data_IF_392226245007
#
_entry.id   IF_392226245007
#
_cell.length_a   1.000
_cell.length_b   1.000
_cell.length_c   1.000
_cell.angle_alpha   90.00
_cell.angle_beta   90.00
_cell.angle_gamma   90.00
#
_symmetry.space_group_name_H-M   'P 1'
#
loop_
_entity.id
_entity.type
_entity.pdbx_description
1 polymer ?
2 water ?
#
# COMPACT_ATOMS: atom_id res chain seq x y z
N UNK A 3 4.55 15.86 16.83
CA UNK A 3 3.15 16.02 16.42
C UNK A 3 3.09 15.67 14.95
N UNK A 4 1.91 15.33 14.41
CA UNK A 4 1.78 15.06 12.97
C UNK A 4 1.92 16.24 12.04
N UNK A 5 1.80 17.46 12.58
CA UNK A 5 1.93 18.65 11.74
C UNK A 5 3.27 19.46 11.88
N UNK A 6 4.46 18.84 11.68
CA UNK A 6 5.66 19.68 11.80
C UNK A 6 6.40 19.84 10.47
N UNK A 7 7.62 19.30 10.39
CA UNK A 7 8.30 19.19 9.11
C UNK A 7 9.15 17.87 9.03
N UNK A 8 10.17 17.81 8.17
CA UNK A 8 10.26 16.70 7.22
C UNK A 8 11.53 15.80 7.17
N UNK A 9 12.31 15.74 8.25
CA UNK A 9 13.39 14.75 8.25
C UNK A 9 12.79 13.35 8.51
N UNK A 10 11.69 13.32 9.26
CA UNK A 10 11.00 12.06 9.52
C UNK A 10 10.38 11.50 8.24
N UNK A 11 9.70 12.36 7.50
CA UNK A 11 9.07 11.98 6.24
C UNK A 11 10.09 11.41 5.26
N UNK A 12 11.23 12.09 5.13
CA UNK A 12 12.25 11.65 4.19
C UNK A 12 12.85 10.30 4.57
N UNK A 13 13.01 10.06 5.87
CA UNK A 13 13.53 8.77 6.32
C UNK A 13 12.61 7.61 5.95
N UNK A 14 11.33 7.77 6.21
CA UNK A 14 10.32 6.75 5.90
C UNK A 14 10.22 6.44 4.41
N UNK A 15 10.23 7.50 3.60
CA UNK A 15 10.13 7.34 2.16
C UNK A 15 11.36 6.62 1.63
N UNK A 16 12.53 7.01 2.15
CA UNK A 16 13.81 6.39 1.79
C UNK A 16 13.82 4.91 2.15
N UNK A 17 13.34 4.60 3.34
CA UNK A 17 13.25 3.23 3.82
C UNK A 17 12.39 2.35 2.91
N UNK A 18 11.23 2.85 2.52
CA UNK A 18 10.33 2.09 1.63
C UNK A 18 10.88 1.93 0.21
N UNK A 19 11.54 2.97 -0.30
CA UNK A 19 12.02 2.94 -1.68
C UNK A 19 13.37 2.22 -1.88
N UNK A 20 14.21 2.22 -0.86
CA UNK A 20 15.57 1.68 -1.03
C UNK A 20 15.76 0.32 -0.39
N UNK A 21 14.66 -0.31 -0.01
CA UNK A 21 14.71 -1.64 0.56
C UNK A 21 13.74 -2.53 -0.18
N UNK A 22 14.21 -3.71 -0.55
CA UNK A 22 13.40 -4.67 -1.29
C UNK A 22 13.26 -5.87 -0.36
N UNK A 23 12.21 -5.89 0.46
CA UNK A 23 12.08 -6.93 1.49
C UNK A 23 11.47 -8.19 0.91
N UNK A 24 12.05 -9.34 1.24
CA UNK A 24 11.57 -10.62 0.72
C UNK A 24 11.43 -11.66 1.83
N UNK A 25 10.26 -12.31 1.92
CA UNK A 25 10.06 -13.43 2.85
C UNK A 25 9.66 -14.66 2.04
N UNK A 26 10.27 -15.80 2.29
CA UNK A 26 9.89 -16.98 1.51
C UNK A 26 8.56 -17.56 2.00
N UNK A 27 7.79 -18.06 1.05
CA UNK A 27 6.54 -18.76 1.35
C UNK A 27 6.51 -20.12 0.68
N UNK A 28 5.50 -20.91 0.99
CA UNK A 28 5.39 -22.22 0.37
C UNK A 28 5.31 -22.09 -1.15
N UNK A 29 4.51 -21.15 -1.65
CA UNK A 29 4.33 -20.99 -3.10
C UNK A 29 5.43 -20.17 -3.76
N UNK A 30 6.22 -19.47 -2.96
CA UNK A 30 7.23 -18.61 -3.53
C UNK A 30 7.73 -17.56 -2.58
N UNK A 31 7.29 -16.32 -2.79
CA UNK A 31 7.78 -15.22 -1.98
C UNK A 31 6.73 -14.14 -1.75
N UNK A 32 6.80 -13.52 -0.59
CA UNK A 32 6.13 -12.24 -0.33
C UNK A 32 7.16 -11.13 -0.48
N UNK A 33 6.82 -10.08 -1.24
CA UNK A 33 7.75 -8.97 -1.45
C UNK A 33 7.12 -7.69 -0.94
N UNK A 34 7.94 -6.83 -0.35
CA UNK A 34 7.48 -5.53 0.13
C UNK A 34 8.43 -4.45 -0.35
N UNK A 35 7.94 -3.57 -1.19
CA UNK A 35 8.76 -2.49 -1.72
C UNK A 35 7.86 -1.31 -2.02
N UNK A 36 8.31 -0.11 -1.67
CA UNK A 36 7.54 1.14 -1.86
C UNK A 36 6.18 1.09 -1.19
N UNK A 37 6.06 0.33 -0.09
CA UNK A 37 4.81 0.25 0.64
C UNK A 37 3.80 -0.62 -0.07
N UNK A 38 4.27 -1.36 -1.07
CA UNK A 38 3.42 -2.28 -1.84
C UNK A 38 3.79 -3.73 -1.54
N UNK A 39 2.80 -4.59 -1.26
CA UNK A 39 3.03 -6.03 -1.13
C UNK A 39 2.81 -6.73 -2.46
N UNK A 40 3.69 -7.66 -2.80
CA UNK A 40 3.54 -8.49 -4.00
C UNK A 40 3.59 -9.96 -3.61
N UNK A 41 2.68 -10.77 -4.13
CA UNK A 41 2.77 -12.20 -3.88
C UNK A 41 3.28 -12.90 -5.14
N UNK A 42 4.50 -13.41 -5.04
CA UNK A 42 5.21 -14.01 -6.16
C UNK A 42 5.24 -15.53 -6.01
N UNK A 43 4.98 -16.26 -7.09
CA UNK A 43 5.00 -17.71 -7.05
C UNK A 43 6.04 -18.27 -8.05
N UNK A 44 6.50 -19.49 -7.82
CA UNK A 44 7.43 -20.13 -8.76
C UNK A 44 6.68 -21.22 -9.52
N UNK A 45 5.36 -21.17 -9.42
CA UNK A 45 4.52 -22.05 -10.23
C UNK A 45 4.80 -21.70 -11.68
N UNK A 46 5.06 -22.70 -12.51
CA UNK A 46 5.39 -22.44 -13.90
C UNK A 46 6.87 -22.45 -14.25
N UNK A 47 7.75 -22.35 -13.26
CA UNK A 47 9.17 -22.29 -13.55
C UNK A 47 9.72 -23.60 -14.05
N UNK A 48 9.18 -24.73 -13.59
CA UNK A 48 9.65 -26.01 -14.09
C UNK A 48 9.41 -26.09 -15.60
N UNK A 49 8.27 -25.56 -16.07
CA UNK A 49 7.97 -25.61 -17.49
C UNK A 49 8.99 -24.79 -18.29
N UNK A 50 9.46 -23.65 -17.74
CA UNK A 50 10.50 -22.87 -18.41
C UNK A 50 11.76 -23.70 -18.62
N UNK A 51 12.17 -24.43 -17.59
CA UNK A 51 13.35 -25.27 -17.71
C UNK A 51 13.17 -26.38 -18.72
N UNK A 52 12.00 -27.00 -18.71
CA UNK A 52 11.65 -28.04 -19.67
C UNK A 52 11.77 -27.54 -21.12
N UNK A 53 11.30 -26.32 -21.35
CA UNK A 53 11.29 -25.74 -22.69
C UNK A 53 12.72 -25.42 -23.14
N UNK A 54 13.64 -25.32 -22.18
CA UNK A 54 15.04 -25.05 -22.49
C UNK A 54 15.74 -26.31 -23.02
N UNK A 55 15.05 -27.44 -22.88
CA UNK A 55 15.51 -28.71 -23.42
C UNK A 55 14.80 -29.00 -24.74
N UNK A 56 15.09 -30.16 -25.33
CA UNK A 56 14.42 -30.56 -26.57
C UNK A 56 13.22 -31.45 -26.27
N UNK A 57 12.16 -31.31 -27.07
CA UNK A 57 10.90 -32.06 -26.90
C UNK A 57 10.26 -31.74 -25.54
N UNK A 58 9.56 -32.72 -24.97
CA UNK A 58 8.76 -32.59 -23.74
C UNK A 58 7.55 -31.65 -23.75
N UNK A 59 7.28 -30.98 -24.86
CA UNK A 59 6.06 -30.17 -24.90
C UNK A 59 5.56 -29.79 -26.28
N UNK A 60 5.07 -30.78 -27.06
CA UNK A 60 4.58 -30.51 -28.42
C UNK A 60 3.45 -29.47 -28.42
N UNK A 61 2.66 -29.46 -27.36
CA UNK A 61 1.55 -28.52 -27.21
C UNK A 61 2.05 -27.12 -26.85
N UNK A 62 3.24 -27.03 -26.28
CA UNK A 62 3.85 -25.72 -25.97
C UNK A 62 4.79 -25.22 -27.05
N UNK A 63 5.05 -26.05 -28.05
CA UNK A 63 5.96 -25.71 -29.15
C UNK A 63 5.53 -24.43 -29.88
N UNK A 64 4.23 -24.18 -29.99
CA UNK A 64 3.76 -22.97 -30.65
C UNK A 64 4.17 -21.75 -29.82
N UNK A 65 3.88 -21.80 -28.51
CA UNK A 65 4.36 -20.78 -27.60
C UNK A 65 5.89 -20.68 -27.69
N UNK A 66 6.54 -21.84 -27.65
CA UNK A 66 7.98 -21.92 -27.67
C UNK A 66 8.68 -21.36 -28.92
N UNK A 67 8.07 -21.53 -30.10
CA UNK A 67 8.70 -21.10 -31.36
C UNK A 67 8.67 -19.61 -31.54
N UNK A 68 7.87 -18.94 -30.71
CA UNK A 68 7.86 -17.48 -30.70
C UNK A 68 9.10 -16.93 -30.01
N UNK A 69 9.76 -17.75 -29.21
CA UNK A 69 10.91 -17.28 -28.45
C UNK A 69 12.21 -18.09 -28.59
N UNK A 70 12.68 -18.32 -29.82
CA UNK A 70 13.93 -19.08 -29.97
C UNK A 70 15.14 -18.36 -29.38
N UNK A 71 15.07 -17.04 -29.30
CA UNK A 71 16.15 -16.26 -28.69
C UNK A 71 16.22 -16.52 -27.18
N UNK A 72 15.18 -17.15 -26.63
CA UNK A 72 15.19 -17.53 -25.23
C UNK A 72 15.44 -19.03 -25.03
N UNK A 73 14.64 -19.87 -25.68
CA UNK A 73 14.67 -21.31 -25.41
C UNK A 73 15.66 -22.08 -26.25
N UNK A 74 16.15 -21.46 -27.34
CA UNK A 74 17.12 -22.13 -28.20
C UNK A 74 18.34 -21.23 -28.35
N UNK A 75 18.84 -20.75 -27.22
CA UNK A 75 19.94 -19.80 -27.18
C UNK A 75 20.83 -20.18 -26.01
N UNK A 76 22.04 -20.66 -26.30
CA UNK A 76 22.96 -21.08 -25.23
C UNK A 76 23.43 -19.91 -24.38
N UNK A 77 23.16 -18.68 -24.83
CA UNK A 77 23.56 -17.51 -24.08
C UNK A 77 22.39 -16.89 -23.30
N UNK A 78 21.24 -17.57 -23.29
CA UNK A 78 20.14 -17.08 -22.47
C UNK A 78 20.06 -17.87 -21.16
N UNK A 79 19.71 -17.19 -20.08
CA UNK A 79 19.60 -17.89 -18.79
C UNK A 79 18.26 -17.58 -18.15
N UNK A 80 17.76 -18.58 -17.44
CA UNK A 80 16.51 -18.46 -16.72
C UNK A 80 16.79 -17.85 -15.35
N UNK A 81 16.07 -16.78 -14.98
CA UNK A 81 16.22 -16.18 -13.66
C UNK A 81 14.99 -16.50 -12.82
N UNK A 82 14.98 -16.05 -11.57
CA UNK A 82 13.86 -16.38 -10.72
C UNK A 82 12.68 -15.41 -10.92
N UNK A 83 11.47 -15.81 -10.50
CA UNK A 83 10.33 -14.89 -10.59
C UNK A 83 10.57 -13.58 -9.82
N UNK A 84 11.45 -13.59 -8.83
CA UNK A 84 11.78 -12.37 -8.08
C UNK A 84 12.50 -11.36 -8.95
N UNK A 85 13.40 -11.88 -9.77
CA UNK A 85 14.07 -11.07 -10.77
C UNK A 85 13.05 -10.51 -11.76
N UNK A 86 12.12 -11.36 -12.21
CA UNK A 86 11.08 -10.90 -13.13
C UNK A 86 10.33 -9.73 -12.52
N UNK A 87 9.94 -9.86 -11.25
CA UNK A 87 9.24 -8.76 -10.59
C UNK A 87 10.12 -7.48 -10.56
N UNK A 88 11.40 -7.61 -10.19
CA UNK A 88 12.29 -6.45 -10.15
C UNK A 88 12.40 -5.75 -11.51
N UNK A 89 12.44 -6.55 -12.57
CA UNK A 89 12.57 -6.01 -13.93
C UNK A 89 11.29 -5.24 -14.31
N UNK A 90 10.14 -5.79 -13.95
CA UNK A 90 8.86 -5.12 -14.21
C UNK A 90 8.73 -3.80 -13.45
N UNK A 91 9.15 -3.80 -12.19
CA UNK A 91 9.13 -2.58 -11.39
C UNK A 91 10.07 -1.53 -11.98
N UNK A 92 11.25 -1.95 -12.42
CA UNK A 92 12.19 -1.03 -13.08
C UNK A 92 11.60 -0.51 -14.39
N UNK A 93 10.96 -1.40 -15.14
CA UNK A 93 10.34 -1.02 -16.41
C UNK A 93 9.24 0.00 -16.18
N UNK A 94 8.46 -0.20 -15.11
CA UNK A 94 7.36 0.71 -14.77
C UNK A 94 7.84 2.11 -14.47
N UNK A 95 8.92 2.22 -13.70
CA UNK A 95 9.55 3.51 -13.42
C UNK A 95 10.03 4.17 -14.71
N UNK A 96 10.71 3.39 -15.54
CA UNK A 96 11.22 3.88 -16.81
C UNK A 96 10.08 4.34 -17.72
N UNK A 97 9.11 3.46 -17.92
CA UNK A 97 8.00 3.74 -18.85
C UNK A 97 7.02 4.84 -18.41
N UNK A 98 6.81 4.96 -17.11
CA UNK A 98 5.75 5.86 -16.65
C UNK A 98 6.26 7.11 -15.97
N UNK A 99 7.56 7.16 -15.66
CA UNK A 99 8.08 8.35 -15.03
C UNK A 99 9.31 8.91 -15.72
N UNK A 100 10.31 8.07 -15.96
CA UNK A 100 11.53 8.57 -16.54
C UNK A 100 11.32 9.01 -18.01
N UNK A 101 10.50 8.26 -18.75
CA UNK A 101 10.32 8.53 -20.19
C UNK A 101 9.18 9.47 -20.59
N UNK A 102 8.35 9.90 -19.66
CA UNK A 102 7.33 10.88 -20.03
C UNK A 102 7.94 12.28 -19.97
N UNK A 103 7.50 13.12 -19.05
CA UNK A 103 8.15 14.44 -18.96
C UNK A 103 9.58 14.20 -18.47
N UNK A 104 10.47 15.13 -18.77
CA UNK A 104 11.88 14.98 -18.42
C UNK A 104 12.08 15.43 -16.98
N UNK A 105 11.61 14.56 -16.08
CA UNK A 105 11.63 14.69 -14.62
C UNK A 105 12.80 15.46 -13.99
N UNK A 106 12.61 16.77 -13.83
CA UNK A 106 13.40 17.59 -12.91
C UNK A 106 12.44 18.52 -12.14
N UNK A 107 12.06 18.19 -10.88
CA UNK A 107 12.51 17.31 -9.81
C UNK A 107 13.75 16.44 -10.08
N UNK A 108 13.64 15.12 -10.13
CA UNK A 108 14.83 14.35 -10.48
C UNK A 108 14.61 12.96 -11.07
N UNK A 109 14.95 12.85 -12.35
CA UNK A 109 15.01 11.59 -13.07
C UNK A 109 16.13 10.75 -12.49
N UNK A 110 17.15 11.43 -11.95
CA UNK A 110 18.31 10.79 -11.37
C UNK A 110 18.01 9.88 -10.18
N UNK A 111 17.23 10.37 -9.21
CA UNK A 111 16.80 9.54 -8.09
C UNK A 111 16.00 8.33 -8.58
N UNK A 112 15.04 8.57 -9.49
CA UNK A 112 14.30 7.48 -10.10
C UNK A 112 15.20 6.56 -10.91
N UNK A 113 16.19 7.15 -11.57
CA UNK A 113 17.12 6.37 -12.37
C UNK A 113 17.99 5.46 -11.52
N UNK A 114 18.42 5.96 -10.36
CA UNK A 114 19.21 5.16 -9.44
C UNK A 114 18.43 3.96 -8.93
N UNK A 115 17.19 4.22 -8.50
CA UNK A 115 16.34 3.16 -7.97
C UNK A 115 16.06 2.11 -9.04
N UNK A 116 15.67 2.58 -10.23
CA UNK A 116 15.39 1.70 -11.35
C UNK A 116 16.58 0.81 -11.68
N UNK A 117 17.76 1.42 -11.73
CA UNK A 117 18.99 0.69 -12.03
C UNK A 117 19.31 -0.37 -10.95
N UNK A 118 19.12 -0.03 -9.68
CA UNK A 118 19.33 -0.99 -8.59
C UNK A 118 18.39 -2.19 -8.71
N UNK A 119 17.11 -1.91 -8.96
CA UNK A 119 16.11 -2.96 -9.16
C UNK A 119 16.49 -3.84 -10.33
N UNK A 120 16.87 -3.20 -11.42
CA UNK A 120 17.04 -3.92 -12.67
C UNK A 120 18.29 -4.79 -12.71
N UNK A 121 19.40 -4.28 -12.17
CA UNK A 121 20.69 -4.94 -12.40
C UNK A 121 21.35 -5.60 -11.20
N UNK A 122 20.73 -5.53 -10.02
CA UNK A 122 21.32 -6.20 -8.85
C UNK A 122 20.31 -7.15 -8.20
N UNK A 123 20.78 -7.96 -7.25
CA UNK A 123 19.87 -8.86 -6.54
C UNK A 123 19.80 -8.50 -5.06
N UNK A 124 20.26 -7.30 -4.71
CA UNK A 124 20.40 -6.92 -3.31
C UNK A 124 19.12 -6.37 -2.68
N UNK A 125 19.04 -6.43 -1.35
CA UNK A 125 17.84 -6.03 -0.63
C UNK A 125 17.84 -4.55 -0.26
N UNK A 126 18.96 -3.90 -0.48
CA UNK A 126 19.10 -2.54 -0.05
C UNK A 126 19.97 -1.73 -0.98
N UNK A 127 19.55 -0.49 -1.23
CA UNK A 127 20.30 0.42 -2.07
C UNK A 127 20.72 1.58 -1.18
N UNK A 128 22.00 1.88 -1.14
CA UNK A 128 22.39 3.01 -0.31
C UNK A 128 22.48 4.25 -1.18
N UNK A 129 21.41 5.02 -1.11
CA UNK A 129 21.30 6.28 -1.83
C UNK A 129 22.22 7.26 -1.14
N UNK A 130 23.23 7.74 -1.84
CA UNK A 130 24.15 8.73 -1.28
C UNK A 130 23.96 10.02 -2.05
N UNK A 131 24.75 11.05 -1.72
CA UNK A 131 24.63 12.38 -2.33
C UNK A 131 23.31 12.93 -1.86
N UNK A 132 23.41 13.84 -0.92
CA UNK A 132 22.31 14.28 -0.11
C UNK A 132 21.24 15.12 -0.79
N UNK A 133 21.42 15.41 -2.08
CA UNK A 133 20.38 16.11 -2.86
C UNK A 133 19.54 15.16 -3.80
N UNK A 134 19.86 13.85 -3.84
CA UNK A 134 18.88 12.94 -4.43
C UNK A 134 18.04 12.41 -3.28
N UNK A 135 18.60 12.38 -2.06
CA UNK A 135 17.84 11.94 -0.91
C UNK A 135 16.76 12.94 -0.53
N UNK A 136 17.02 14.22 -0.81
CA UNK A 136 16.07 15.24 -0.40
C UNK A 136 15.07 15.48 -1.49
N UNK A 137 15.24 14.74 -2.58
CA UNK A 137 14.24 14.74 -3.61
C UNK A 137 13.15 13.74 -3.26
N UNK A 138 13.36 12.99 -2.17
CA UNK A 138 12.42 12.01 -1.65
C UNK A 138 11.42 12.72 -0.74
N UNK A 139 10.14 12.51 -1.01
CA UNK A 139 9.05 13.07 -0.22
C UNK A 139 7.86 12.13 -0.32
N UNK A 140 6.85 12.35 0.50
CA UNK A 140 5.66 11.51 0.45
C UNK A 140 4.97 11.74 -0.89
N UNK A 141 4.84 13.01 -1.27
CA UNK A 141 4.51 13.35 -2.65
C UNK A 141 5.73 12.80 -3.35
N UNK A 142 5.51 12.12 -4.45
CA UNK A 142 6.56 11.48 -5.28
C UNK A 142 6.62 10.00 -4.94
N UNK A 143 6.57 9.66 -3.65
CA UNK A 143 6.44 8.25 -3.29
C UNK A 143 5.05 7.86 -3.75
N UNK A 144 4.11 8.75 -3.50
CA UNK A 144 2.75 8.60 -3.98
C UNK A 144 2.77 8.51 -5.51
N UNK A 145 3.56 9.37 -6.14
CA UNK A 145 3.68 9.36 -7.59
C UNK A 145 4.27 8.03 -8.09
N UNK A 146 5.32 7.56 -7.42
CA UNK A 146 5.92 6.29 -7.80
C UNK A 146 4.93 5.15 -7.70
N UNK A 147 4.19 5.10 -6.59
CA UNK A 147 3.19 4.05 -6.35
C UNK A 147 2.05 4.04 -7.38
N UNK A 148 1.47 5.20 -7.69
CA UNK A 148 0.37 5.23 -8.65
C UNK A 148 0.87 4.83 -10.04
N UNK A 149 2.10 5.20 -10.36
CA UNK A 149 2.59 4.88 -11.69
C UNK A 149 2.99 3.42 -11.81
N UNK A 150 3.38 2.80 -10.69
CA UNK A 150 3.59 1.35 -10.68
C UNK A 150 2.24 0.66 -10.91
N UNK A 151 1.20 1.15 -10.25
CA UNK A 151 -0.14 0.61 -10.47
C UNK A 151 -0.60 0.76 -11.91
N UNK A 152 -0.34 1.91 -12.50
CA UNK A 152 -0.76 2.13 -13.88
C UNK A 152 0.00 1.20 -14.81
N UNK A 153 1.28 0.96 -14.53
CA UNK A 153 2.06 0.07 -15.38
C UNK A 153 1.56 -1.37 -15.26
N UNK A 154 1.23 -1.77 -14.04
CA UNK A 154 0.68 -3.10 -13.82
C UNK A 154 -0.67 -3.26 -14.57
N UNK A 155 -1.49 -2.23 -14.54
CA UNK A 155 -2.75 -2.28 -15.28
C UNK A 155 -2.51 -2.35 -16.80
N UNK A 156 -1.48 -1.65 -17.26
CA UNK A 156 -1.05 -1.75 -18.65
C UNK A 156 -0.69 -3.21 -18.99
N UNK A 157 0.02 -3.89 -18.10
CA UNK A 157 0.41 -5.28 -18.36
C UNK A 157 -0.84 -6.16 -18.41
N UNK A 158 -1.80 -5.89 -17.53
CA UNK A 158 -3.03 -6.68 -17.45
C UNK A 158 -3.95 -6.48 -18.66
N UNK A 159 -3.78 -5.39 -19.37
CA UNK A 159 -4.55 -5.09 -20.57
C UNK A 159 -3.99 -5.86 -21.77
N UNK A 160 -2.80 -6.44 -21.62
CA UNK A 160 -2.21 -7.20 -22.71
C UNK A 160 -2.99 -8.48 -22.95
N UNK A 161 -3.06 -8.90 -24.21
CA UNK A 161 -3.66 -10.16 -24.57
C UNK A 161 -2.60 -11.24 -24.65
N UNK A 162 -2.97 -12.49 -24.39
CA UNK A 162 -2.04 -13.59 -24.62
C UNK A 162 -1.63 -13.64 -26.11
N UNK A 163 -0.40 -14.09 -26.38
CA UNK A 163 0.11 -14.21 -27.73
C UNK A 163 -0.90 -14.84 -28.68
N UNK A 164 -1.06 -14.22 -29.84
CA UNK A 164 -2.19 -14.51 -30.72
C UNK A 164 -1.83 -14.17 -32.15
N UNK A 165 -2.62 -14.67 -33.09
CA UNK A 165 -2.43 -14.31 -34.48
C UNK A 165 -3.53 -13.39 -35.00
N UNK A 166 -4.23 -12.70 -34.09
CA UNK A 166 -5.19 -11.66 -34.48
C UNK A 166 -4.50 -10.30 -34.34
N UNK A 167 -5.22 -9.21 -34.25
CA UNK A 167 -4.45 -7.98 -34.18
C UNK A 167 -3.88 -7.64 -32.82
N UNK A 168 -4.11 -8.51 -31.84
CA UNK A 168 -4.07 -8.09 -30.45
C UNK A 168 -2.71 -7.98 -29.79
N UNK A 169 -2.50 -6.83 -29.15
CA UNK A 169 -1.23 -6.50 -28.52
C UNK A 169 -0.96 -7.45 -27.37
N UNK A 170 0.26 -8.01 -27.33
CA UNK A 170 0.57 -9.00 -26.31
C UNK A 170 1.88 -8.66 -25.61
N UNK A 171 2.56 -7.62 -26.05
CA UNK A 171 3.87 -7.31 -25.48
C UNK A 171 4.17 -5.83 -25.35
N UNK A 172 5.06 -5.50 -24.42
CA UNK A 172 5.56 -4.15 -24.23
C UNK A 172 7.09 -4.18 -24.23
N UNK A 173 7.71 -3.25 -24.96
CA UNK A 173 9.17 -3.16 -24.99
C UNK A 173 9.60 -1.83 -24.41
N UNK A 174 10.54 -1.87 -23.48
CA UNK A 174 11.00 -0.65 -22.83
C UNK A 174 12.52 -0.56 -22.86
N UNK A 175 13.02 0.49 -23.49
CA UNK A 175 14.44 0.74 -23.52
C UNK A 175 14.90 1.39 -22.23
N UNK A 176 16.05 0.94 -21.73
CA UNK A 176 16.70 1.59 -20.60
C UNK A 176 18.10 1.97 -21.06
N UNK A 177 18.91 2.47 -20.13
CA UNK A 177 20.26 2.95 -20.46
C UNK A 177 21.12 1.88 -21.12
N UNK A 178 21.15 0.70 -20.51
CA UNK A 178 22.02 -0.36 -21.01
C UNK A 178 21.28 -1.63 -21.39
N UNK A 179 19.95 -1.56 -21.48
CA UNK A 179 19.19 -2.77 -21.77
C UNK A 179 17.93 -2.54 -22.56
N UNK A 180 17.40 -3.64 -23.08
CA UNK A 180 16.05 -3.65 -23.60
C UNK A 180 15.27 -4.62 -22.73
N UNK A 181 14.11 -4.15 -22.27
CA UNK A 181 13.19 -4.96 -21.49
C UNK A 181 12.00 -5.33 -22.36
N UNK A 182 11.65 -6.60 -22.42
CA UNK A 182 10.46 -6.99 -23.15
C UNK A 182 9.59 -7.83 -22.21
N UNK A 183 8.29 -7.54 -22.21
CA UNK A 183 7.35 -8.26 -21.37
C UNK A 183 6.22 -8.73 -22.25
N UNK A 184 5.98 -10.04 -22.28
CA UNK A 184 5.00 -10.62 -23.20
C UNK A 184 4.02 -11.52 -22.46
N UNK A 185 2.72 -11.30 -22.65
CA UNK A 185 1.76 -12.17 -22.00
C UNK A 185 1.60 -13.46 -22.80
N UNK A 186 1.78 -14.60 -22.13
CA UNK A 186 1.62 -15.91 -22.72
C UNK A 186 0.66 -16.74 -21.88
N UNK A 187 0.32 -17.94 -22.35
CA UNK A 187 -0.51 -18.85 -21.57
C UNK A 187 0.15 -19.24 -20.25
N UNK A 188 1.48 -19.12 -20.19
CA UNK A 188 2.26 -19.43 -18.99
C UNK A 188 2.26 -18.31 -17.96
N UNK A 189 1.94 -17.10 -18.41
CA UNK A 189 2.06 -15.92 -17.59
C UNK A 189 2.88 -14.90 -18.37
N UNK A 190 3.44 -13.93 -17.67
CA UNK A 190 4.21 -12.89 -18.34
C UNK A 190 5.67 -13.29 -18.42
N UNK A 191 6.11 -13.47 -19.65
CA UNK A 191 7.49 -13.75 -19.92
C UNK A 191 8.25 -12.43 -19.92
N UNK A 192 9.18 -12.33 -18.99
CA UNK A 192 9.94 -11.10 -18.78
C UNK A 192 11.34 -11.35 -19.27
N UNK A 193 11.80 -10.56 -20.24
CA UNK A 193 13.16 -10.77 -20.75
C UNK A 193 13.99 -9.50 -20.70
N UNK A 194 15.30 -9.70 -20.57
CA UNK A 194 16.26 -8.62 -20.53
C UNK A 194 17.35 -8.89 -21.57
N UNK A 195 17.50 -7.98 -22.53
CA UNK A 195 18.50 -8.10 -23.59
C UNK A 195 19.38 -6.86 -23.59
N UNK A 196 20.38 -6.87 -24.47
CA UNK A 196 21.20 -5.69 -24.73
C UNK A 196 20.38 -4.64 -25.48
N UNK A 197 20.86 -3.38 -25.50
CA UNK A 197 20.09 -2.35 -26.21
C UNK A 197 19.81 -2.67 -27.69
N UNK A 198 20.71 -3.38 -28.35
CA UNK A 198 20.52 -3.74 -29.75
C UNK A 198 19.74 -5.06 -29.95
N UNK A 199 19.27 -5.65 -28.85
CA UNK A 199 18.51 -6.91 -28.91
C UNK A 199 19.29 -7.99 -29.66
N UNK A 200 20.56 -8.09 -29.33
CA UNK A 200 21.46 -9.04 -29.98
C UNK A 200 21.03 -10.48 -29.75
N UNK A 201 20.24 -10.73 -28.72
CA UNK A 201 19.76 -12.09 -28.48
C UNK A 201 18.93 -12.59 -29.66
N UNK A 202 18.36 -11.68 -30.44
CA UNK A 202 17.50 -12.11 -31.53
C UNK A 202 18.29 -12.37 -32.83
N UNK A 203 19.61 -12.20 -32.80
CA UNK A 203 20.45 -12.59 -33.94
C UNK A 203 20.54 -14.13 -33.96
N UNK A 204 19.78 -14.78 -34.84
CA UNK A 204 19.62 -16.23 -34.80
C UNK A 204 20.90 -17.06 -35.01
N UNK A 205 21.79 -16.56 -35.87
CA UNK A 205 23.05 -17.27 -36.12
C UNK A 205 24.10 -17.02 -35.08
N UNK A 206 24.10 -15.84 -34.49
CA UNK A 206 25.08 -15.53 -33.46
C UNK A 206 24.37 -14.84 -32.34
N UNK A 207 23.59 -15.63 -31.57
CA UNK A 207 22.71 -15.03 -30.55
C UNK A 207 23.50 -14.34 -29.43
N UNK A 208 23.10 -13.12 -29.10
CA UNK A 208 23.67 -12.42 -27.96
C UNK A 208 23.02 -12.91 -26.69
N UNK A 209 23.41 -12.33 -25.54
CA UNK A 209 22.94 -12.80 -24.23
C UNK A 209 21.54 -12.33 -23.91
N UNK A 210 20.85 -13.08 -23.06
CA UNK A 210 19.52 -12.71 -22.59
C UNK A 210 19.26 -13.35 -21.23
N UNK A 211 18.48 -12.68 -20.38
CA UNK A 211 17.99 -13.28 -19.16
C UNK A 211 16.47 -13.24 -19.25
N UNK A 212 15.80 -14.24 -18.71
CA UNK A 212 14.36 -14.21 -18.75
C UNK A 212 13.75 -15.04 -17.63
N UNK A 213 12.50 -14.77 -17.34
CA UNK A 213 11.80 -15.52 -16.32
C UNK A 213 10.32 -15.29 -16.54
N UNK A 214 9.52 -15.72 -15.57
CA UNK A 214 8.09 -15.73 -15.75
C UNK A 214 7.42 -15.11 -14.53
N UNK A 215 6.49 -14.19 -14.76
CA UNK A 215 5.68 -13.69 -13.66
C UNK A 215 4.28 -14.23 -13.81
N UNK A 216 3.88 -15.08 -12.89
CA UNK A 216 2.55 -15.66 -12.93
C UNK A 216 1.49 -14.57 -12.85
N UNK A 217 0.41 -14.79 -13.59
CA UNK A 217 -0.74 -13.92 -13.67
C UNK A 217 -1.26 -13.49 -12.30
N UNK A 218 -1.22 -14.42 -11.35
CA UNK A 218 -1.78 -14.17 -10.01
C UNK A 218 -1.17 -12.92 -9.34
N UNK A 219 0.12 -12.68 -9.57
CA UNK A 219 0.82 -11.58 -8.91
C UNK A 219 0.25 -10.23 -9.27
N UNK A 220 -0.18 -10.10 -10.52
CA UNK A 220 -0.69 -8.83 -11.01
C UNK A 220 -2.20 -8.72 -10.74
N UNK A 221 -2.87 -9.87 -10.76
CA UNK A 221 -4.32 -9.95 -10.57
C UNK A 221 -4.78 -9.27 -9.29
N UNK A 222 -3.92 -9.30 -8.27
CA UNK A 222 -4.23 -8.70 -6.98
C UNK A 222 -4.49 -7.21 -7.10
N UNK A 223 -3.87 -6.59 -8.10
CA UNK A 223 -4.03 -5.15 -8.34
C UNK A 223 -5.13 -4.96 -9.38
N UNK A 224 -5.57 -6.08 -9.95
CA UNK A 224 -6.53 -6.11 -11.05
C UNK A 224 -6.01 -5.33 -12.24
N UNK B 3 21.20 -11.61 -2.18
CA UNK B 3 21.13 -10.98 -0.86
C UNK B 3 19.70 -10.52 -0.56
N UNK B 4 18.82 -10.40 -1.57
CA UNK B 4 17.42 -10.17 -1.18
C UNK B 4 16.84 -11.40 -0.48
N UNK B 5 17.45 -12.58 -0.69
CA UNK B 5 16.92 -13.77 0.00
C UNK B 5 17.34 -13.98 1.48
N UNK B 6 18.66 -14.00 1.77
CA UNK B 6 19.03 -14.22 3.18
C UNK B 6 18.46 -13.23 4.23
N UNK B 7 17.78 -13.80 5.23
CA UNK B 7 17.26 -13.14 6.46
C UNK B 7 18.03 -11.97 7.10
N UNK B 8 17.30 -11.02 7.71
CA UNK B 8 17.94 -9.85 8.35
C UNK B 8 17.07 -8.93 9.27
N UNK B 9 17.77 -7.97 9.87
CA UNK B 9 17.36 -6.83 10.70
C UNK B 9 16.72 -5.68 9.91
N UNK B 10 17.02 -5.68 8.62
CA UNK B 10 16.54 -4.67 7.69
C UNK B 10 15.01 -4.69 7.65
N UNK B 11 14.43 -5.89 7.62
CA UNK B 11 12.99 -6.08 7.61
C UNK B 11 12.30 -5.43 8.81
N UNK B 12 12.81 -5.70 10.01
CA UNK B 12 12.17 -5.18 11.22
C UNK B 12 12.26 -3.67 11.25
N UNK B 13 13.36 -3.13 10.73
CA UNK B 13 13.59 -1.71 10.61
C UNK B 13 12.57 -1.01 9.71
N UNK B 14 12.36 -1.58 8.52
CA UNK B 14 11.37 -1.02 7.58
C UNK B 14 9.98 -1.06 8.16
N UNK B 15 9.66 -2.19 8.79
CA UNK B 15 8.33 -2.40 9.37
C UNK B 15 8.11 -1.43 10.52
N UNK B 16 9.14 -1.24 11.34
CA UNK B 16 9.08 -0.28 12.44
C UNK B 16 8.80 1.11 11.91
N UNK B 17 9.53 1.50 10.87
CA UNK B 17 9.35 2.81 10.25
C UNK B 17 7.92 3.04 9.74
N UNK B 18 7.36 2.04 9.08
CA UNK B 18 6.00 2.18 8.54
C UNK B 18 4.91 2.22 9.62
N UNK B 19 5.09 1.44 10.67
CA UNK B 19 4.07 1.31 11.69
C UNK B 19 4.11 2.39 12.76
N UNK B 20 5.29 2.96 12.99
CA UNK B 20 5.48 3.90 14.10
C UNK B 20 5.57 5.33 13.63
N UNK B 21 5.22 5.56 12.37
CA UNK B 21 5.17 6.89 11.80
C UNK B 21 3.84 7.14 11.09
N UNK B 22 3.25 8.29 11.40
CA UNK B 22 1.99 8.70 10.82
C UNK B 22 2.30 9.96 10.03
N UNK B 23 2.63 9.79 8.74
CA UNK B 23 3.08 10.89 7.92
C UNK B 23 1.93 11.70 7.36
N UNK B 24 2.04 13.01 7.42
CA UNK B 24 0.96 13.86 6.97
C UNK B 24 1.54 14.93 6.03
N UNK B 25 0.96 15.06 4.84
CA UNK B 25 1.39 16.07 3.89
C UNK B 25 0.20 16.92 3.49
N UNK B 26 0.35 18.24 3.54
CA UNK B 26 -0.77 19.12 3.20
C UNK B 26 -1.08 19.11 1.71
N UNK B 27 -2.37 19.13 1.40
CA UNK B 27 -2.82 19.28 0.03
C UNK B 27 -3.81 20.41 0.05
N UNK B 28 -4.21 20.86 -1.14
CA UNK B 28 -5.22 21.90 -1.28
C UNK B 28 -6.53 21.43 -0.62
N UNK B 29 -6.82 20.15 -0.77
CA UNK B 29 -8.06 19.58 -0.29
C UNK B 29 -8.10 19.16 1.20
N UNK B 30 -6.93 19.02 1.80
CA UNK B 30 -6.85 18.52 3.15
C UNK B 30 -5.47 17.99 3.37
N UNK B 31 -5.37 16.67 3.41
CA UNK B 31 -4.10 16.05 3.69
C UNK B 31 -3.94 14.71 3.00
N UNK B 32 -2.70 14.40 2.66
CA UNK B 32 -2.28 13.06 2.29
C UNK B 32 -1.65 12.41 3.52
N UNK B 33 -2.10 11.21 3.86
CA UNK B 33 -1.58 10.53 5.02
C UNK B 33 -0.93 9.22 4.61
N UNK B 34 0.18 8.86 5.25
CA UNK B 34 0.85 7.62 4.96
C UNK B 34 1.21 6.89 6.24
N UNK B 35 0.64 5.70 6.42
CA UNK B 35 0.88 4.88 7.62
C UNK B 35 0.75 3.39 7.25
N UNK B 36 1.66 2.57 7.77
CA UNK B 36 1.67 1.13 7.49
C UNK B 36 1.75 0.83 5.98
N UNK B 37 2.37 1.72 5.24
CA UNK B 37 2.48 1.56 3.80
C UNK B 37 1.19 1.83 3.05
N UNK B 38 0.22 2.41 3.74
CA UNK B 38 -1.08 2.76 3.17
C UNK B 38 -1.27 4.27 3.02
N UNK B 39 -1.69 4.72 1.83
CA UNK B 39 -2.03 6.12 1.59
C UNK B 39 -3.51 6.36 1.88
N UNK B 40 -3.80 7.47 2.53
CA UNK B 40 -5.16 7.91 2.76
C UNK B 40 -5.32 9.35 2.26
N UNK B 41 -6.40 9.63 1.53
CA UNK B 41 -6.64 11.01 1.12
C UNK B 41 -7.74 11.59 2.00
N UNK B 42 -7.36 12.54 2.85
CA UNK B 42 -8.27 13.09 3.84
C UNK B 42 -8.63 14.50 3.40
N UNK B 43 -9.90 14.85 3.53
CA UNK B 43 -10.34 16.17 3.11
C UNK B 43 -10.93 16.88 4.31
N UNK B 44 -10.98 18.21 4.27
CA UNK B 44 -11.66 18.90 5.35
C UNK B 44 -13.05 19.43 4.90
N UNK B 45 -13.54 19.01 3.74
CA UNK B 45 -14.95 19.26 3.42
C UNK B 45 -15.86 18.56 4.35
N UNK B 46 -16.86 19.30 4.77
CA UNK B 46 -17.84 18.79 5.71
C UNK B 46 -17.59 19.29 7.11
N UNK B 47 -16.38 19.79 7.38
CA UNK B 47 -16.04 20.24 8.73
C UNK B 47 -16.74 21.53 9.14
N UNK B 48 -16.94 22.45 8.20
CA UNK B 48 -17.65 23.69 8.52
C UNK B 48 -19.08 23.40 8.98
N UNK B 49 -19.74 22.44 8.34
CA UNK B 49 -21.11 22.07 8.68
C UNK B 49 -21.18 21.49 10.08
N UNK B 50 -20.16 20.72 10.44
CA UNK B 50 -20.06 20.16 11.78
C UNK B 50 -20.04 21.29 12.82
N UNK B 51 -19.25 22.34 12.57
CA UNK B 51 -19.21 23.50 13.45
C UNK B 51 -20.54 24.24 13.50
N UNK B 52 -21.18 24.35 12.32
CA UNK B 52 -22.50 24.95 12.20
C UNK B 52 -23.50 24.24 13.10
N UNK B 53 -23.44 22.92 13.10
CA UNK B 53 -24.41 22.12 13.83
C UNK B 53 -24.18 22.23 15.33
N UNK B 54 -22.98 22.68 15.69
CA UNK B 54 -22.64 22.91 17.10
C UNK B 54 -23.25 24.20 17.59
N UNK B 55 -23.71 25.03 16.65
CA UNK B 55 -24.38 26.27 17.02
C UNK B 55 -25.86 26.00 17.07
N UNK B 56 -26.63 27.03 17.36
CA UNK B 56 -28.07 26.90 17.40
C UNK B 56 -28.70 27.41 16.10
N UNK B 57 -27.87 27.74 15.11
CA UNK B 57 -28.37 28.25 13.84
C UNK B 57 -29.21 27.15 13.20
N UNK B 58 -30.48 27.47 13.08
CA UNK B 58 -31.55 26.52 12.80
C UNK B 58 -31.50 25.80 11.45
N UNK B 59 -30.56 26.21 10.60
CA UNK B 59 -30.23 25.59 9.29
C UNK B 59 -30.97 24.29 8.96
N UNK B 60 -32.27 24.38 8.65
CA UNK B 60 -33.16 23.23 8.48
C UNK B 60 -32.67 22.17 7.48
N UNK B 61 -33.31 21.00 7.54
CA UNK B 61 -33.02 19.80 6.75
C UNK B 61 -31.89 19.00 7.39
N UNK B 62 -31.03 19.69 8.13
CA UNK B 62 -30.01 19.03 8.93
C UNK B 62 -30.57 18.91 10.34
N UNK B 63 -31.76 19.46 10.52
CA UNK B 63 -32.46 19.47 11.78
C UNK B 63 -32.54 18.07 12.38
N UNK B 64 -32.70 17.09 11.50
CA UNK B 64 -32.80 15.69 11.90
C UNK B 64 -31.48 15.14 12.42
N UNK B 65 -30.41 15.39 11.67
CA UNK B 65 -29.06 14.98 12.07
C UNK B 65 -28.68 15.44 13.47
N UNK B 66 -28.87 16.72 13.75
CA UNK B 66 -28.56 17.29 15.06
C UNK B 66 -29.39 16.59 16.14
N UNK B 67 -30.63 16.23 15.80
CA UNK B 67 -31.51 15.60 16.77
C UNK B 67 -31.20 14.11 16.94
N UNK B 68 -30.50 13.53 15.97
CA UNK B 68 -30.06 12.14 16.08
C UNK B 68 -28.81 12.04 16.95
N UNK B 69 -28.05 13.13 17.06
CA UNK B 69 -26.82 13.13 17.84
C UNK B 69 -26.74 14.29 18.86
N UNK B 70 -27.72 14.36 19.78
CA UNK B 70 -27.68 15.47 20.75
C UNK B 70 -26.48 15.37 21.69
N UNK B 71 -25.99 14.15 21.91
CA UNK B 71 -24.84 13.94 22.78
C UNK B 71 -23.57 14.53 22.14
N UNK B 72 -23.65 14.82 20.85
CA UNK B 72 -22.55 15.50 20.17
C UNK B 72 -22.84 16.97 19.94
N UNK B 73 -23.99 17.29 19.35
CA UNK B 73 -24.23 18.67 18.91
C UNK B 73 -24.89 19.55 19.96
N UNK B 74 -25.46 18.94 21.00
CA UNK B 74 -26.11 19.68 22.09
C UNK B 74 -25.54 19.25 23.43
N UNK B 75 -24.22 19.31 23.52
CA UNK B 75 -23.49 18.83 24.66
C UNK B 75 -22.31 19.78 24.89
N UNK B 76 -22.32 20.55 25.99
CA UNK B 76 -21.23 21.51 26.21
C UNK B 76 -19.89 20.81 26.45
N UNK B 77 -19.92 19.49 26.69
CA UNK B 77 -18.68 18.75 26.95
C UNK B 77 -18.20 17.94 25.74
N UNK B 78 -18.81 18.15 24.59
CA UNK B 78 -18.30 17.48 23.40
C UNK B 78 -17.49 18.48 22.60
N UNK B 79 -16.37 18.04 22.03
CA UNK B 79 -15.54 18.92 21.23
C UNK B 79 -15.28 18.27 19.87
N UNK B 80 -15.15 19.12 18.87
CA UNK B 80 -14.85 18.74 17.51
C UNK B 80 -13.35 18.61 17.30
N UNK B 81 -12.94 17.48 16.72
CA UNK B 81 -11.55 17.25 16.36
C UNK B 81 -11.41 17.32 14.83
N UNK B 82 -10.18 17.23 14.33
CA UNK B 82 -9.99 17.31 12.89
C UNK B 82 -10.18 15.95 12.22
N UNK B 83 -10.38 15.97 10.89
CA UNK B 83 -10.49 14.69 10.16
C UNK B 83 -9.26 13.81 10.32
N UNK B 84 -8.11 14.38 10.63
CA UNK B 84 -6.91 13.54 10.82
C UNK B 84 -7.06 12.69 12.04
N UNK B 85 -7.62 13.30 13.08
CA UNK B 85 -7.96 12.60 14.31
C UNK B 85 -8.99 11.52 13.98
N UNK B 86 -9.97 11.86 13.13
CA UNK B 86 -11.01 10.90 12.78
C UNK B 86 -10.36 9.64 12.19
N UNK B 87 -9.41 9.87 11.27
CA UNK B 87 -8.69 8.76 10.65
C UNK B 87 -7.91 7.94 11.68
N UNK B 88 -7.20 8.61 12.59
CA UNK B 88 -6.46 7.91 13.62
C UNK B 88 -7.35 7.03 14.47
N UNK B 89 -8.53 7.54 14.78
CA UNK B 89 -9.45 6.79 15.65
C UNK B 89 -9.97 5.53 14.92
N UNK B 90 -10.30 5.69 13.66
CA UNK B 90 -10.75 4.57 12.84
C UNK B 90 -9.64 3.51 12.71
N UNK B 91 -8.40 3.95 12.51
CA UNK B 91 -7.27 3.01 12.45
C UNK B 91 -7.08 2.30 13.79
N UNK B 92 -7.16 3.02 14.89
CA UNK B 92 -7.03 2.38 16.19
C UNK B 92 -8.16 1.36 16.36
N UNK B 93 -9.37 1.74 15.93
CA UNK B 93 -10.54 0.88 16.08
C UNK B 93 -10.37 -0.41 15.29
N UNK B 94 -9.85 -0.28 14.06
CA UNK B 94 -9.63 -1.45 13.22
C UNK B 94 -8.64 -2.39 13.84
N UNK B 95 -7.56 -1.85 14.39
CA UNK B 95 -6.58 -2.68 15.06
C UNK B 95 -7.22 -3.38 16.26
N UNK B 96 -7.98 -2.63 17.05
CA UNK B 96 -8.62 -3.19 18.24
C UNK B 96 -9.59 -4.31 17.84
N UNK B 97 -10.42 -4.03 16.85
CA UNK B 97 -11.51 -4.93 16.48
C UNK B 97 -10.90 -6.28 16.03
N UNK B 98 -9.65 -6.26 15.52
CA UNK B 98 -8.88 -7.53 15.45
C UNK B 98 -7.54 -7.49 16.25
N UNK B 99 -7.66 -7.27 17.58
CA UNK B 99 -6.65 -7.28 18.65
C UNK B 99 -7.32 -8.08 19.80
N UNK B 100 -8.60 -7.85 19.85
CA UNK B 100 -9.47 -8.43 20.84
C UNK B 100 -9.43 -9.97 20.89
N UNK B 101 -9.31 -10.62 19.74
CA UNK B 101 -9.28 -12.08 19.68
C UNK B 101 -7.89 -12.69 19.83
N UNK B 102 -6.86 -11.88 20.04
CA UNK B 102 -5.54 -12.45 20.19
C UNK B 102 -5.29 -13.17 21.51
N UNK B 103 -4.37 -14.13 21.48
CA UNK B 103 -3.95 -14.81 22.71
C UNK B 103 -3.20 -13.77 23.51
N UNK B 104 -3.08 -13.90 24.82
CA UNK B 104 -2.30 -12.93 25.53
C UNK B 104 -0.91 -13.48 25.31
N UNK B 105 -0.50 -13.50 24.04
CA UNK B 105 0.81 -13.99 23.61
C UNK B 105 1.93 -13.67 24.61
N UNK B 106 2.07 -12.45 25.14
CA UNK B 106 1.34 -11.24 24.75
C UNK B 106 2.11 -10.33 23.79
N UNK B 107 3.48 -10.38 23.77
CA UNK B 107 4.19 -9.34 23.01
C UNK B 107 3.60 -8.89 21.66
N UNK B 108 3.08 -9.78 20.82
CA UNK B 108 2.48 -9.27 19.59
C UNK B 108 1.20 -8.49 19.89
N UNK B 109 0.36 -9.01 20.79
CA UNK B 109 -0.86 -8.29 21.15
C UNK B 109 -0.46 -6.98 21.83
N UNK B 110 0.64 -7.03 22.56
CA UNK B 110 1.22 -5.88 23.23
C UNK B 110 1.72 -4.85 22.23
N UNK B 111 2.43 -5.33 21.21
CA UNK B 111 2.90 -4.45 20.15
C UNK B 111 1.71 -3.76 19.45
N UNK B 112 0.66 -4.51 19.14
CA UNK B 112 -0.52 -3.92 18.53
C UNK B 112 -1.20 -2.90 19.46
N UNK B 113 -1.24 -3.21 20.75
CA UNK B 113 -1.87 -2.36 21.73
C UNK B 113 -1.14 -1.06 21.89
N UNK B 114 0.19 -1.10 21.82
CA UNK B 114 1.00 0.12 21.91
C UNK B 114 0.72 1.04 20.72
N UNK B 115 0.72 0.46 19.53
CA UNK B 115 0.45 1.20 18.29
C UNK B 115 -0.96 1.76 18.30
N UNK B 116 -1.93 0.92 18.60
CA UNK B 116 -3.32 1.38 18.68
C UNK B 116 -3.46 2.52 19.67
N UNK B 117 -2.86 2.37 20.85
CA UNK B 117 -2.91 3.42 21.86
C UNK B 117 -2.28 4.73 21.40
N UNK B 118 -1.12 4.64 20.76
CA UNK B 118 -0.48 5.85 20.24
C UNK B 118 -1.38 6.57 19.22
N UNK B 119 -1.96 5.82 18.28
CA UNK B 119 -2.85 6.41 17.29
C UNK B 119 -4.05 7.12 17.93
N UNK B 120 -4.64 6.44 18.91
CA UNK B 120 -5.92 6.87 19.47
C UNK B 120 -5.82 8.05 20.43
N UNK B 121 -4.78 8.06 21.26
CA UNK B 121 -4.73 9.01 22.37
C UNK B 121 -3.67 10.08 22.25
N UNK B 122 -2.87 10.07 21.18
CA UNK B 122 -1.90 11.14 20.98
C UNK B 122 -2.08 11.74 19.61
N UNK B 123 -1.42 12.87 19.38
CA UNK B 123 -1.49 13.55 18.10
C UNK B 123 -0.12 13.60 17.41
N UNK B 124 0.84 12.82 17.90
CA UNK B 124 2.20 12.88 17.38
C UNK B 124 2.37 12.04 16.12
N UNK B 125 3.38 12.39 15.32
CA UNK B 125 3.63 11.76 14.03
C UNK B 125 4.56 10.59 14.14
N UNK B 126 5.13 10.43 15.33
CA UNK B 126 6.12 9.40 15.54
C UNK B 126 5.93 8.81 16.91
N UNK B 127 6.05 7.49 16.96
CA UNK B 127 5.88 6.77 18.17
C UNK B 127 7.17 6.07 18.52
N UNK B 128 7.66 6.30 19.72
CA UNK B 128 8.84 5.59 20.16
C UNK B 128 8.47 4.36 20.97
N UNK B 129 8.41 3.25 20.26
CA UNK B 129 8.28 1.95 20.84
C UNK B 129 9.65 1.69 21.35
N UNK B 130 9.92 1.57 22.64
CA UNK B 130 11.26 1.08 22.90
C UNK B 130 11.29 -0.19 23.74
N UNK B 131 10.14 -0.75 24.07
CA UNK B 131 10.18 -2.02 24.77
C UNK B 131 10.53 -2.87 23.57
N UNK B 132 11.81 -3.07 23.25
CA UNK B 132 12.03 -3.80 21.99
C UNK B 132 11.99 -5.30 22.07
N UNK B 133 11.24 -5.84 23.06
CA UNK B 133 10.99 -7.23 23.00
C UNK B 133 9.74 -7.32 22.11
N UNK B 134 9.08 -6.18 21.88
CA UNK B 134 8.03 -6.14 20.87
C UNK B 134 8.57 -5.64 19.53
N UNK B 135 9.69 -4.92 19.48
CA UNK B 135 10.17 -4.57 18.13
C UNK B 135 10.59 -5.80 17.38
N UNK B 136 10.93 -6.84 18.12
CA UNK B 136 11.26 -8.09 17.48
C UNK B 136 9.97 -8.88 17.27
N UNK B 137 8.85 -8.30 17.71
CA UNK B 137 7.54 -8.83 17.37
C UNK B 137 7.17 -8.26 16.02
N UNK B 138 7.96 -7.29 15.57
CA UNK B 138 7.68 -6.61 14.32
C UNK B 138 8.28 -7.44 13.20
N UNK B 139 7.45 -7.74 12.21
CA UNK B 139 7.90 -8.50 11.06
C UNK B 139 7.04 -8.12 9.87
N UNK B 140 7.46 -8.56 8.69
CA UNK B 140 6.70 -8.31 7.48
C UNK B 140 5.37 -9.06 7.54
N UNK B 141 5.41 -10.27 8.11
CA UNK B 141 4.17 -11.02 8.35
C UNK B 141 3.17 -10.24 9.19
N UNK B 142 3.64 -9.67 10.28
CA UNK B 142 2.79 -8.86 11.16
C UNK B 142 2.26 -7.62 10.43
N UNK B 143 3.10 -6.98 9.63
CA UNK B 143 2.68 -5.80 8.89
C UNK B 143 1.61 -6.15 7.85
N UNK B 144 1.82 -7.24 7.14
CA UNK B 144 0.83 -7.71 6.17
C UNK B 144 -0.51 -7.98 6.85
N UNK B 145 -0.46 -8.58 8.02
CA UNK B 145 -1.67 -8.89 8.78
C UNK B 145 -2.42 -7.62 9.18
N UNK B 146 -1.65 -6.64 9.66
CA UNK B 146 -2.22 -5.35 10.03
C UNK B 146 -2.86 -4.70 8.80
N UNK B 147 -2.13 -4.68 7.69
CA UNK B 147 -2.64 -4.08 6.47
C UNK B 147 -3.94 -4.75 5.98
N UNK B 148 -3.98 -6.07 5.94
CA UNK B 148 -5.18 -6.73 5.43
C UNK B 148 -6.37 -6.50 6.36
N UNK B 149 -6.09 -6.45 7.65
CA UNK B 149 -7.16 -6.29 8.62
C UNK B 149 -7.66 -4.85 8.68
N UNK B 150 -6.80 -3.87 8.38
CA UNK B 150 -7.26 -2.49 8.23
C UNK B 150 -8.17 -2.39 7.01
N UNK B 151 -7.75 -3.03 5.93
CA UNK B 151 -8.59 -3.09 4.73
C UNK B 151 -9.93 -3.78 5.04
N UNK B 152 -9.90 -4.84 5.84
CA UNK B 152 -11.15 -5.52 6.19
C UNK B 152 -12.06 -4.59 7.01
N UNK B 153 -11.46 -3.83 7.90
CA UNK B 153 -12.25 -2.91 8.74
C UNK B 153 -12.87 -1.80 7.91
N UNK B 154 -12.09 -1.28 6.96
CA UNK B 154 -12.59 -0.22 6.09
C UNK B 154 -13.80 -0.71 5.28
N UNK B 155 -13.72 -1.95 4.82
CA UNK B 155 -14.84 -2.56 4.12
C UNK B 155 -16.06 -2.80 5.01
N UNK B 156 -15.84 -3.15 6.28
CA UNK B 156 -16.96 -3.24 7.23
C UNK B 156 -17.66 -1.88 7.31
N UNK B 157 -16.87 -0.81 7.37
CA UNK B 157 -17.45 0.54 7.43
C UNK B 157 -18.22 0.85 6.16
N UNK B 158 -17.70 0.42 5.02
CA UNK B 158 -18.39 0.72 3.76
C UNK B 158 -19.71 -0.07 3.64
N UNK B 159 -19.83 -1.14 4.41
CA UNK B 159 -21.03 -1.99 4.44
C UNK B 159 -22.16 -1.38 5.26
N UNK B 160 -21.83 -0.31 5.98
CA UNK B 160 -22.85 0.38 6.78
C UNK B 160 -23.82 1.17 5.91
N UNK B 161 -25.06 1.22 6.37
CA UNK B 161 -26.05 2.05 5.72
C UNK B 161 -26.08 3.39 6.41
N UNK B 162 -26.47 4.43 5.69
CA UNK B 162 -26.70 5.76 6.25
C UNK B 162 -27.76 5.62 7.34
N UNK B 163 -27.76 6.52 8.32
CA UNK B 163 -28.78 6.49 9.35
C UNK B 163 -30.19 6.36 8.77
N UNK B 164 -30.95 5.50 9.40
CA UNK B 164 -32.23 5.01 8.91
C UNK B 164 -33.20 4.60 9.97
N UNK B 165 -34.44 4.45 9.53
CA UNK B 165 -35.52 3.94 10.37
C UNK B 165 -35.98 2.60 9.82
N UNK B 166 -35.16 2.03 8.94
CA UNK B 166 -35.45 0.74 8.32
C UNK B 166 -34.73 -0.48 8.88
N UNK B 167 -34.35 -0.42 10.15
CA UNK B 167 -33.68 -1.51 10.84
C UNK B 167 -32.27 -1.85 10.39
N UNK B 168 -31.76 -1.12 9.40
CA UNK B 168 -30.49 -1.45 8.77
C UNK B 168 -29.31 -0.90 9.58
N UNK B 169 -28.27 -1.72 9.77
CA UNK B 169 -27.13 -1.35 10.61
C UNK B 169 -26.40 -0.12 10.06
N UNK B 170 -26.18 0.89 10.91
CA UNK B 170 -25.60 2.15 10.47
C UNK B 170 -24.38 2.62 11.27
N UNK B 171 -24.06 1.91 12.32
CA UNK B 171 -22.96 2.29 13.19
C UNK B 171 -22.25 1.07 13.73
N UNK B 172 -20.99 1.25 14.13
CA UNK B 172 -20.26 0.21 14.83
C UNK B 172 -19.66 0.79 16.12
N UNK B 173 -19.70 0.03 17.19
CA UNK B 173 -19.11 0.43 18.46
C UNK B 173 -17.98 -0.49 18.89
N UNK B 174 -16.84 0.09 19.26
CA UNK B 174 -15.67 -0.67 19.66
C UNK B 174 -15.12 -0.19 21.00
N UNK B 175 -15.08 -1.09 21.97
CA UNK B 175 -14.51 -0.77 23.26
C UNK B 175 -13.00 -0.84 23.22
N UNK B 176 -12.35 0.11 23.89
CA UNK B 176 -10.91 0.05 24.06
C UNK B 176 -10.63 0.08 25.55
N UNK B 177 -9.36 0.11 25.91
CA UNK B 177 -8.95 0.05 27.30
C UNK B 177 -9.59 1.17 28.12
N UNK B 178 -9.51 2.39 27.60
CA UNK B 178 -10.03 3.55 28.33
C UNK B 178 -11.11 4.35 27.61
N UNK B 179 -11.66 3.82 26.51
CA UNK B 179 -12.62 4.57 25.73
C UNK B 179 -13.66 3.69 25.05
N UNK B 180 -14.71 4.33 24.57
CA UNK B 180 -15.63 3.72 23.63
C UNK B 180 -15.54 4.49 22.34
N UNK B 181 -15.34 3.74 21.24
CA UNK B 181 -15.31 4.35 19.92
C UNK B 181 -16.59 4.02 19.20
N UNK B 182 -17.24 5.03 18.64
CA UNK B 182 -18.42 4.76 17.83
C UNK B 182 -18.26 5.40 16.46
N UNK B 183 -18.61 4.64 15.42
CA UNK B 183 -18.52 5.12 14.06
C UNK B 183 -19.88 4.91 13.40
N UNK B 184 -20.49 5.99 12.95
CA UNK B 184 -21.85 5.93 12.43
C UNK B 184 -21.90 6.56 11.06
N UNK B 185 -22.46 5.86 10.08
CA UNK B 185 -22.56 6.46 8.76
C UNK B 185 -23.77 7.39 8.65
N UNK B 186 -23.52 8.61 8.20
CA UNK B 186 -24.55 9.62 8.03
C UNK B 186 -24.47 10.18 6.63
N UNK B 187 -25.40 11.07 6.28
CA UNK B 187 -25.40 11.74 5.00
C UNK B 187 -24.16 12.63 4.81
N UNK B 188 -23.54 13.03 5.92
CA UNK B 188 -22.36 13.87 5.91
C UNK B 188 -21.08 13.05 5.67
N UNK B 189 -21.19 11.75 5.91
CA UNK B 189 -20.03 10.90 5.91
C UNK B 189 -20.07 10.15 7.22
N UNK B 190 -18.92 9.65 7.66
CA UNK B 190 -18.85 8.87 8.89
C UNK B 190 -18.56 9.75 10.09
N UNK B 191 -19.50 9.77 11.04
CA UNK B 191 -19.28 10.46 12.30
C UNK B 191 -18.48 9.56 13.20
N UNK B 192 -17.31 10.04 13.59
CA UNK B 192 -16.42 9.26 14.42
C UNK B 192 -16.41 9.87 15.81
N UNK B 193 -16.78 9.11 16.82
CA UNK B 193 -16.77 9.63 18.19
C UNK B 193 -15.99 8.81 19.19
N UNK B 194 -15.50 9.52 20.20
CA UNK B 194 -14.74 8.93 21.25
C UNK B 194 -15.42 9.33 22.57
N UNK B 195 -15.86 8.33 23.32
CA UNK B 195 -16.53 8.55 24.62
C UNK B 195 -15.79 7.85 25.70
N UNK B 196 -16.25 8.02 26.94
CA UNK B 196 -15.75 7.23 28.04
C UNK B 196 -16.27 5.79 27.90
N UNK B 197 -15.66 4.83 28.62
CA UNK B 197 -16.12 3.44 28.55
C UNK B 197 -17.60 3.28 28.91
N UNK B 198 -18.12 4.13 29.79
CA UNK B 198 -19.52 4.05 30.20
C UNK B 198 -20.45 4.86 29.28
N UNK B 199 -19.87 5.46 28.24
CA UNK B 199 -20.62 6.29 27.30
C UNK B 199 -21.47 7.36 28.00
N UNK B 200 -20.87 8.05 28.96
CA UNK B 200 -21.57 9.06 29.76
C UNK B 200 -22.10 10.25 28.94
N UNK B 201 -21.57 10.44 27.74
CA UNK B 201 -22.03 11.49 26.86
C UNK B 201 -23.49 11.26 26.48
N UNK B 202 -23.95 10.02 26.64
CA UNK B 202 -25.30 9.65 26.23
C UNK B 202 -26.35 9.94 27.32
N UNK B 203 -25.90 10.38 28.49
CA UNK B 203 -26.82 10.79 29.54
C UNK B 203 -27.47 12.12 29.16
N UNK B 204 -28.61 12.05 28.47
CA UNK B 204 -29.23 13.26 27.91
C UNK B 204 -29.55 14.33 28.97
N UNK B 205 -29.79 13.92 30.21
CA UNK B 205 -30.08 14.93 31.22
C UNK B 205 -28.79 15.59 31.74
N UNK B 206 -27.69 14.85 31.81
CA UNK B 206 -26.39 15.43 32.19
C UNK B 206 -25.21 14.82 31.41
N UNK B 207 -25.02 15.24 30.15
CA UNK B 207 -24.05 14.60 29.25
C UNK B 207 -22.58 14.68 29.67
N UNK B 208 -21.88 13.55 29.62
CA UNK B 208 -20.45 13.47 29.87
C UNK B 208 -19.66 13.93 28.63
N UNK B 209 -18.32 13.81 28.68
CA UNK B 209 -17.45 14.31 27.62
C UNK B 209 -17.42 13.43 26.37
N UNK B 210 -17.13 14.06 25.23
CA UNK B 210 -16.97 13.33 23.98
C UNK B 210 -16.12 14.15 23.04
N UNK B 211 -15.38 13.45 22.18
CA UNK B 211 -14.71 14.11 21.06
C UNK B 211 -15.29 13.49 19.82
N UNK B 212 -15.44 14.29 18.77
CA UNK B 212 -15.95 13.73 17.52
C UNK B 212 -15.48 14.50 16.31
N UNK B 213 -15.56 13.83 15.18
CA UNK B 213 -15.21 14.46 13.93
C UNK B 213 -15.84 13.68 12.78
N UNK B 214 -15.42 14.01 11.57
CA UNK B 214 -16.01 13.45 10.36
C UNK B 214 -14.95 12.86 9.43
N UNK B 215 -15.20 11.66 8.93
CA UNK B 215 -14.36 11.15 7.84
C UNK B 215 -15.25 11.11 6.60
N UNK B 216 -14.95 11.97 5.64
CA UNK B 216 -15.71 12.05 4.41
C UNK B 216 -15.67 10.69 3.67
N UNK B 217 -16.77 10.33 3.03
CA UNK B 217 -16.86 9.06 2.27
C UNK B 217 -15.71 8.87 1.30
N UNK B 218 -15.26 9.96 0.70
CA UNK B 218 -14.22 9.88 -0.32
C UNK B 218 -12.97 9.16 0.19
N UNK B 219 -12.66 9.35 1.47
CA UNK B 219 -11.45 8.72 2.03
C UNK B 219 -11.52 7.20 1.96
N UNK B 220 -12.71 6.63 2.17
CA UNK B 220 -12.83 5.16 2.13
C UNK B 220 -13.05 4.62 0.70
N UNK B 221 -13.62 5.43 -0.18
CA UNK B 221 -13.93 5.03 -1.55
C UNK B 221 -12.73 4.45 -2.31
N UNK B 222 -11.53 4.95 -2.03
CA UNK B 222 -10.31 4.49 -2.70
C UNK B 222 -10.05 3.01 -2.44
N UNK B 223 -10.50 2.53 -1.29
CA UNK B 223 -10.32 1.15 -0.91
C UNK B 223 -11.54 0.37 -1.38
N UNK B 224 -12.48 1.15 -1.90
CA UNK B 224 -13.82 0.73 -2.30
C UNK B 224 -14.59 0.17 -1.12
#
# INVERSE_FOLDING_TARGET
GHMISPKKDLEKGVVLSDLCNFLVSQTIQGWKVYWAGIEFDVTHKGMALLHRLKTNDFAPAWSMTRNLFPHLFQNPNSTIESPLWALRVILAAGIQDQLIDQSLIEPLAGALGLISDWLLTTNTNHFNMRTQRVKEQLSLKMLSLIRSNILKFINKLDALHVVNYNGLLSSIEIGTQNHTIIITRTNMGFLVELQEPDKSAMNRMKPGPAKFSLLHESTLKAFTQGSSTR
GHMISPKKDLEKGVVLSDLCNFLVSQTIQGWKVYWAGIEFDVTHKGMALLHRLKTNDFAPAWSMTRNLFPHLFQNPNSTIESPLWALRVILAAGIQDQLIDQSLIEPLAGALGLISDWLLTTNTNHFNMRTQRVKEQLSLKMLSLIRSNILKFINKLDALHVVNYNGLLSSIEIGTQNHTIIITRTNMGFLVELQEPDKSAMNRMKPGPAKFSLLHESTLKAFTQGSSTR
#
